data_IF_669858365375
#
_entry.id   IF_669858365375
#
_cell.length_a   1.000
_cell.length_b   1.000
_cell.length_c   1.000
_cell.angle_alpha   90.00
_cell.angle_beta   90.00
_cell.angle_gamma   90.00
#
_symmetry.space_group_name_H-M   'P 1'
#
loop_
_entity.id
_entity.type
_entity.pdbx_description
1 polymer ?
#
# COMPACT_ATOMS: atom_id res chain seq x y z
N UNK A 1 1.19 6.70 11.45
CA UNK A 1 1.05 7.39 9.68
C UNK A 1 2.12 6.39 9.67
N UNK A 2 0.97 5.80 8.57
CA UNK A 2 1.91 4.92 7.64
C UNK A 2 2.67 5.92 6.25
N UNK A 3 3.47 5.06 5.55
CA UNK A 3 4.25 5.89 4.51
C UNK A 3 3.95 4.31 3.30
N UNK A 4 4.28 4.90 2.01
CA UNK A 4 4.49 3.96 1.03
C UNK A 4 6.00 4.17 0.40
N UNK A 5 6.93 3.79 0.41
CA UNK A 5 7.86 3.67 -0.26
C UNK A 5 8.86 2.77 -1.11
N UNK A 6 9.41 2.63 -2.06
CA UNK A 6 9.41 2.01 -3.14
C UNK A 6 11.05 1.92 -2.24
N UNK A 7 11.50 0.23 -2.72
CA UNK A 7 12.31 -0.35 -1.95
C UNK A 7 12.93 -1.58 -3.68
N UNK A 8 14.30 -1.41 -3.63
CA UNK A 8 14.73 -2.63 -4.54
C UNK A 8 15.44 -3.58 -3.87
N UNK A 9 15.06 -5.37 -4.08
CA UNK A 9 15.55 -6.16 -3.74
C UNK A 9 16.37 -6.48 -4.44
N UNK A 10 17.47 -6.83 -3.61
CA UNK A 10 18.86 -7.65 -4.28
C UNK A 10 19.56 -8.16 -3.10
N UNK A 11 20.54 -9.26 -3.73
CA UNK A 11 20.81 -9.97 -3.14
C UNK A 11 20.45 -11.20 -1.67
N UNK A 12 19.02 -10.66 -1.59
CA UNK A 12 18.56 -10.95 -0.33
C UNK A 12 18.67 -9.47 0.89
N UNK A 13 18.30 -8.69 0.17
CA UNK A 13 18.71 -7.62 1.06
C UNK A 13 17.40 -6.55 0.41
N UNK A 14 16.61 -5.73 1.15
CA UNK A 14 16.05 -5.16 0.69
C UNK A 14 16.41 -3.67 0.81
N UNK A 15 16.91 -2.74 -0.18
CA UNK A 15 17.51 -1.37 0.00
C UNK A 15 16.31 -0.40 -0.40
N UNK A 16 15.86 0.19 0.97
CA UNK A 16 14.88 1.44 0.12
C UNK A 16 16.15 2.28 -0.81
N UNK A 17 14.62 3.19 -1.39
CA UNK A 17 15.40 4.10 -2.23
C UNK A 17 15.65 5.96 -1.68
N UNK A 18 14.99 6.16 -0.29
CA UNK A 18 14.97 6.97 0.45
C UNK A 18 15.10 6.63 2.05
N UNK A 19 15.91 7.24 2.34
CA UNK A 19 16.28 7.24 4.00
C UNK A 19 14.73 7.67 5.24
N UNK A 20 14.61 6.46 5.45
CA UNK A 20 13.51 6.94 7.09
C UNK A 20 14.12 7.73 7.62
N UNK A 21 13.55 8.29 8.42
CA UNK A 21 13.64 9.15 9.71
C UNK A 21 14.31 8.84 10.34
N UNK A 22 15.13 9.78 10.91
CA UNK A 22 16.09 9.08 12.48
C UNK A 22 15.54 8.91 13.45
N UNK A 23 14.11 9.44 13.89
CA UNK A 23 13.43 9.22 14.38
C UNK A 23 13.03 7.98 14.36
N UNK A 24 12.63 7.22 13.91
CA UNK A 24 12.50 5.97 13.75
C UNK A 24 13.89 4.76 13.84
N UNK A 25 14.64 4.86 13.71
CA UNK A 25 16.29 4.47 14.47
C UNK A 25 15.66 3.36 15.65
N UNK A 26 16.11 2.19 15.56
CA UNK A 26 16.02 1.29 16.63
C UNK A 26 14.24 1.11 17.11
N UNK A 27 13.23 0.96 15.84
CA UNK A 27 12.39 1.06 16.33
C UNK A 27 11.78 -0.37 15.46
N UNK A 28 11.25 -1.41 15.66
CA UNK A 28 10.53 -2.07 14.85
C UNK A 28 9.72 -1.97 13.86
N UNK A 29 9.68 -2.11 12.48
CA UNK A 29 8.98 -1.88 11.37
C UNK A 29 8.00 -3.03 10.81
N UNK A 30 7.16 -2.71 10.35
CA UNK A 30 5.91 -3.66 9.73
C UNK A 30 6.02 -3.82 8.63
N UNK A 31 6.94 -4.30 7.78
CA UNK A 31 6.46 -4.23 5.92
C UNK A 31 6.29 -4.63 5.05
N UNK A 32 5.49 -4.03 4.38
CA UNK A 32 4.17 -4.84 3.46
C UNK A 32 5.44 -4.52 2.00
N UNK A 33 5.42 -5.85 1.49
CA UNK A 33 6.08 -5.40 0.39
C UNK A 33 5.16 -6.38 -0.75
N UNK A 34 5.10 -5.10 -1.99
CA UNK A 34 4.00 -5.01 -3.16
C UNK A 34 4.92 -5.33 -4.32
N UNK A 35 4.86 -6.07 -5.15
CA UNK A 35 5.78 -6.27 -6.03
C UNK A 35 5.18 -5.19 -7.30
N UNK A 36 6.44 -4.46 -7.57
CA UNK A 36 6.06 -3.34 -8.76
C UNK A 36 6.03 -4.09 -9.79
N UNK A 37 4.84 -4.00 -10.40
CA UNK A 37 5.18 -4.90 -11.72
C UNK A 37 5.62 -4.35 -12.73
N UNK A 38 6.77 -4.34 -12.92
CA UNK A 38 7.74 -3.53 -14.40
C UNK A 38 6.95 -4.70 -15.48
N UNK A 39 6.19 -4.46 -16.47
CA UNK A 39 5.39 -4.52 -17.65
C UNK A 39 5.95 -5.91 -18.23
N UNK A 40 4.45 -6.70 -17.76
CA UNK A 40 4.30 -7.59 -18.58
C UNK A 40 3.16 -7.36 -19.37
N UNK A 41 3.06 -7.51 -21.01
CA UNK A 41 2.26 -6.95 -21.69
C UNK A 41 0.98 -6.98 -21.90
N UNK A 42 0.06 -7.29 -21.09
CA UNK A 42 -1.58 -7.32 -20.66
C UNK A 42 -2.16 -6.17 -20.59
N UNK A 43 -2.63 -5.70 -21.99
CA UNK A 43 -3.44 -4.12 -21.86
C UNK A 43 -4.16 -3.67 -21.11
N UNK A 44 -5.28 -4.75 -20.33
CA UNK A 44 -6.17 -4.65 -18.83
C UNK A 44 -5.51 -4.71 -17.84
N UNK A 45 -4.03 -4.45 -17.53
CA UNK A 45 -3.57 -4.50 -16.77
C UNK A 45 -2.93 -2.78 -15.71
N UNK A 46 -2.52 -2.40 -16.86
CA UNK A 46 -1.71 -1.27 -17.03
C UNK A 46 -2.58 -0.26 -16.26
N UNK A 47 -3.84 -0.07 -15.89
CA UNK A 47 -4.91 1.02 -15.37
C UNK A 47 -4.66 0.41 -13.80
N UNK A 48 -4.46 -0.47 -12.81
CA UNK A 48 -4.66 -1.36 -11.96
C UNK A 48 -3.48 -0.77 -11.04
N UNK A 49 -2.01 -0.81 -11.22
CA UNK A 49 -1.03 -0.16 -10.83
C UNK A 49 -1.18 1.30 -10.16
N UNK A 50 -1.65 2.11 -11.16
CA UNK A 50 -1.75 3.78 -10.24
C UNK A 50 -2.99 3.75 -9.40
N UNK A 51 -3.71 2.63 -9.83
CA UNK A 51 -5.24 2.95 -8.61
C UNK A 51 -4.94 1.96 -7.78
N UNK A 52 -4.13 1.32 -7.14
CA UNK A 52 -3.76 0.47 -6.61
C UNK A 52 -3.01 1.37 -5.37
N UNK A 53 -1.77 2.12 -6.30
CA UNK A 53 -1.26 3.19 -5.28
C UNK A 53 -1.82 4.73 -4.73
N UNK A 54 -2.68 4.79 -5.87
CA UNK A 54 -3.81 5.92 -5.03
C UNK A 54 -4.61 5.30 -4.06
N UNK A 55 -5.31 4.54 -4.37
CA UNK A 55 -6.35 3.72 -3.14
C UNK A 55 -5.15 3.51 -1.91
N UNK A 56 -3.83 2.53 -1.80
CA UNK A 56 -3.26 3.41 -0.87
C UNK A 56 -2.72 4.60 0.03
N UNK A 57 -2.59 5.75 -0.88
CA UNK A 57 -2.56 6.82 -0.18
C UNK A 57 -3.80 7.73 0.26
N UNK A 58 -4.80 7.27 -1.00
CA UNK A 58 -6.52 7.60 0.19
C UNK A 58 -6.54 6.67 1.20
N UNK A 59 -5.91 5.47 1.45
CA UNK A 59 -6.23 4.99 2.83
C UNK A 59 -5.37 5.58 3.70
N UNK A 60 -4.51 6.21 3.63
CA UNK A 60 -4.13 7.02 5.04
C UNK A 60 -4.19 8.75 5.05
N UNK A 61 -5.38 9.02 3.82
CA UNK A 61 -6.48 9.82 4.23
C UNK A 61 -7.72 9.70 4.83
N UNK A 62 -7.94 8.49 4.77
CA UNK A 62 -9.40 8.13 4.91
C UNK A 62 -9.37 6.92 6.13
N UNK A 63 -8.24 6.92 6.79
CA UNK A 63 -8.32 5.74 8.13
C UNK A 63 -9.20 5.87 9.11
N UNK A 64 -10.52 5.25 9.65
CA UNK A 64 -11.16 5.60 10.81
C UNK A 64 -11.35 4.20 11.43
N UNK A 65 -11.68 3.98 12.32
CA UNK A 65 -11.84 3.02 12.99
C UNK A 65 -13.53 2.50 12.72
N UNK A 66 -13.68 1.40 12.31
CA UNK A 66 -14.66 0.54 12.33
C UNK A 66 -15.27 0.14 13.93
N UNK A 67 -16.91 0.56 14.04
CA UNK A 67 -17.12 0.09 15.21
C UNK A 67 -17.16 -0.94 15.35
N UNK A 68 -17.39 -1.77 17.10
CA UNK A 68 -17.34 -2.89 17.02
C UNK A 68 -18.67 -3.46 16.31
N UNK A 69 -18.59 -4.75 15.59
CA UNK A 69 -19.23 -5.08 14.88
C UNK A 69 -19.78 -5.01 13.51
N UNK A 70 -19.14 -3.80 12.97
CA UNK A 70 -19.43 -3.49 11.43
C UNK A 70 -19.22 -4.93 10.49
N UNK A 71 -20.12 -5.52 9.79
CA UNK A 71 -20.11 -6.59 9.11
C UNK A 71 -20.04 -5.88 7.37
N UNK A 72 -18.89 -5.71 6.69
CA UNK A 72 -19.44 -5.57 5.47
C UNK A 72 -20.45 -6.21 4.05
N UNK A 73 -21.52 -5.30 3.99
CA UNK A 73 -22.53 -5.49 3.18
C UNK A 73 -22.47 -5.37 1.78
N UNK A 74 -22.21 -6.03 0.87
CA UNK A 74 -22.06 -5.93 -0.47
C UNK A 74 -23.07 -5.34 -0.98
N UNK A 75 -24.56 -5.29 -0.83
CA UNK A 75 -25.43 -5.13 -1.19
C UNK A 75 -25.28 -3.54 -1.28
N UNK A 76 -25.08 -2.55 -0.08
CA UNK A 76 -24.88 -1.38 0.19
C UNK A 76 -24.14 -0.94 -1.39
N UNK A 77 -23.60 -1.56 -1.83
CA UNK A 77 -22.57 -1.16 -2.76
C UNK A 77 -23.10 -0.45 -4.22
N UNK A 78 -24.24 -1.16 -4.21
CA UNK A 78 -25.49 -0.65 -5.35
C UNK A 78 -26.75 0.14 -5.34
N UNK A 79 -26.76 0.89 -4.35
CA UNK A 79 -27.69 1.66 -3.80
C UNK A 79 -27.37 2.79 -3.35
N UNK A 80 -26.28 3.08 -4.32
CA UNK A 80 -25.39 5.00 -4.27
C UNK A 80 -25.97 4.87 -6.05
#
# INVERSE_FOLDING_TARGET
>A
MSKVLQATYQDGKLALDEKLDAAMEGRKLRIIVLEDVIETEDEGDRALEPRKQRFLEQLQQHSFTLPEGYKFNREELYER
#
